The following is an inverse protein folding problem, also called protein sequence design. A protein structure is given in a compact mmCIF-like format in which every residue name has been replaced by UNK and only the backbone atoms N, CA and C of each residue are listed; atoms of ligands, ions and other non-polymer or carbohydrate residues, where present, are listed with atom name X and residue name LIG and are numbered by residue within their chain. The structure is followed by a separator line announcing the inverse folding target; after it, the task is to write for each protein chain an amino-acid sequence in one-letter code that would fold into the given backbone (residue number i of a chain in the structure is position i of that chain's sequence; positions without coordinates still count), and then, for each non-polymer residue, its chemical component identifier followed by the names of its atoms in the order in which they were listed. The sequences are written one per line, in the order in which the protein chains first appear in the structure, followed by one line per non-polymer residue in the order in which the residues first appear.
data_IF_546885469276
#
_entry.id   IF_546885469276
#
_cell.length_a   1.000
_cell.length_b   1.000
_cell.length_c   1.000
_cell.angle_alpha   90.00
_cell.angle_beta   90.00
_cell.angle_gamma   90.00
#
_symmetry.space_group_name_H-M   'P 1'
#
loop_
_entity.id
_entity.type
_entity.pdbx_description
1 polymer ?
#
# COMPACT_ATOMS: atom_id res chain seq x y z
N UNK A 1 10.81 6.68 -12.45
CA UNK A 1 9.72 7.56 -11.52
C UNK A 1 9.21 5.69 -10.76
N UNK A 2 9.77 5.90 -9.43
CA UNK A 2 9.17 4.86 -8.72
C UNK A 2 7.80 4.49 -9.13
N UNK A 3 7.75 3.23 -9.59
CA UNK A 3 6.35 2.52 -9.40
C UNK A 3 6.09 1.62 -8.75
N UNK A 4 5.01 1.90 -7.82
CA UNK A 4 4.74 0.69 -6.36
C UNK A 4 3.66 -0.13 -6.94
N UNK A 5 4.26 -1.22 -7.38
CA UNK A 5 3.17 -2.61 -7.87
C UNK A 5 2.34 -3.10 -6.50
N UNK A 6 1.54 -3.02 -6.36
CA UNK A 6 0.69 -3.52 -5.76
C UNK A 6 0.02 -4.59 -5.66
N UNK A 7 0.12 -5.11 -4.66
CA UNK A 7 -0.23 -7.08 -4.21
C UNK A 7 -1.57 -7.02 -3.55
N UNK A 8 -2.16 -7.41 -4.29
CA UNK A 8 -3.75 -7.74 -3.36
C UNK A 8 -3.94 -8.86 -3.01
N UNK A 9 -4.52 -9.36 -1.88
CA UNK A 9 -5.26 -10.15 -1.46
C UNK A 9 -6.56 -10.00 -0.68
N UNK A 10 -7.62 -10.97 -0.61
CA UNK A 10 -8.59 -10.45 0.07
C UNK A 10 -8.50 -11.62 1.71
N UNK A 11 -8.91 -11.00 2.77
CA UNK A 11 -8.67 -11.99 3.59
C UNK A 11 -9.76 -11.78 3.96
N UNK A 12 -10.83 -12.74 4.40
CA UNK A 12 -11.91 -12.81 5.39
C UNK A 12 -13.24 -11.21 4.19
N UNK A 13 -13.34 -10.46 5.16
CA UNK A 13 -13.81 -9.76 4.78
C UNK A 13 -13.18 -8.13 4.19
N UNK A 14 -11.88 -8.40 4.06
CA UNK A 14 -11.31 -6.98 4.21
C UNK A 14 -10.23 -7.40 2.84
N UNK A 15 -9.50 -6.44 2.48
CA UNK A 15 -8.60 -6.83 1.07
C UNK A 15 -7.12 -5.89 1.55
N UNK A 16 -6.49 -6.55 1.31
CA UNK A 16 -5.10 -6.68 2.09
C UNK A 16 -3.89 -6.01 0.63
N UNK A 17 -3.56 -4.94 0.49
CA UNK A 17 -2.47 -4.33 -0.14
C UNK A 17 -1.05 -3.86 0.23
N UNK A 18 -0.17 -4.56 -0.31
CA UNK A 18 1.04 -4.80 0.21
C UNK A 18 2.15 -4.00 -1.39
N UNK A 19 2.92 -2.93 -0.94
CA UNK A 19 3.79 -2.46 -1.87
C UNK A 19 5.47 -3.03 -1.20
N UNK A 20 5.61 -4.12 -2.07
CA UNK A 20 6.82 -4.60 -1.30
C UNK A 20 8.07 -3.81 -1.91
N UNK A 21 8.12 -3.20 -2.81
CA UNK A 21 9.29 -2.58 -3.00
C UNK A 21 9.57 -1.52 -1.69
N UNK A 22 8.77 -0.71 -1.31
CA UNK A 22 9.01 -0.20 -0.61
C UNK A 22 8.71 -0.65 1.54
N UNK A 23 7.54 -2.00 0.91
CA UNK A 23 7.62 -2.76 2.33
C UNK A 23 6.63 -2.29 3.25
N UNK A 24 5.56 -1.21 2.52
CA UNK A 24 4.41 -0.73 3.18
C UNK A 24 3.20 -1.80 2.90
N UNK A 25 2.35 -1.83 3.87
CA UNK A 25 0.92 -2.70 3.93
C UNK A 25 -0.29 -1.79 4.07
N UNK A 26 -1.43 -2.01 3.56
CA UNK A 26 -2.29 -1.46 4.06
C UNK A 26 -3.51 -2.06 3.86
N UNK A 27 -4.70 -1.79 4.53
CA UNK A 27 -5.97 -2.56 4.52
C UNK A 27 -7.02 -2.25 4.06
N UNK A 28 -8.25 -3.03 3.79
CA UNK A 28 -9.69 -1.93 3.37
C UNK A 28 -10.60 -2.73 3.31
N UNK A 29 -11.68 -2.40 3.52
CA UNK A 29 -13.16 -2.77 3.32
C UNK A 29 -12.95 -3.04 1.79
N UNK A 30 -12.61 -2.84 0.52
CA UNK A 30 -12.81 -2.75 -0.49
C UNK A 30 -11.02 -2.66 -1.03
N UNK A 31 -11.48 -2.64 -2.50
CA UNK A 31 -9.90 -2.82 -3.25
C UNK A 31 -9.58 -1.92 -3.14
N UNK A 32 -10.49 -0.27 -3.54
CA UNK A 32 -10.47 0.87 -3.23
C UNK A 32 -10.04 1.46 -2.31
N UNK A 33 -10.15 1.20 -1.40
CA UNK A 33 -9.94 1.67 -0.01
C UNK A 33 -8.56 0.89 0.70
N UNK A 34 -8.02 -0.27 0.05
CA UNK A 34 -6.94 -0.92 0.39
C UNK A 34 -6.15 0.23 0.01
N UNK A 35 -6.02 0.04 -1.56
CA UNK A 35 -5.19 0.40 -2.48
C UNK A 35 -5.27 2.11 -2.03
N UNK A 36 -6.13 2.83 -1.83
CA UNK A 36 -5.96 4.40 -1.43
C UNK A 36 -5.05 4.11 0.19
N UNK A 37 -5.06 3.54 1.01
CA UNK A 37 -4.57 3.44 2.09
C UNK A 37 -3.43 3.08 1.90
N UNK A 38 -3.16 2.14 1.25
CA UNK A 38 -1.55 1.66 0.84
C UNK A 38 -0.96 2.71 0.50
N UNK A 39 -1.10 4.07 -0.38
CA UNK A 39 -1.00 4.80 -1.08
C UNK A 39 -0.44 5.77 0.08
N UNK A 40 -1.38 6.57 0.42
CA UNK A 40 -1.17 7.58 1.59
C UNK A 40 -0.14 7.06 2.60
N UNK A 41 -0.22 5.39 3.07
CA UNK A 41 0.82 4.51 4.11
C UNK A 41 2.31 5.30 3.41
N UNK A 42 2.41 4.84 1.91
CA UNK A 42 3.21 4.38 1.22
C UNK A 42 4.43 6.44 1.07
N UNK A 43 3.01 7.06 0.76
CA UNK A 43 3.97 8.57 0.88
C UNK A 43 4.28 9.11 1.79
N UNK A 44 3.67 8.59 3.10
CA UNK A 44 4.35 8.98 4.35
C UNK A 44 5.25 8.41 4.60
N UNK A 45 5.91 7.58 4.45
CA UNK A 45 6.42 6.29 4.66
C UNK A 45 7.85 7.07 4.06
N UNK A 46 7.76 7.66 2.38
CA UNK A 46 8.85 7.89 1.68
C UNK A 46 9.21 8.98 1.87
N UNK A 47 8.17 10.14 2.42
CA UNK A 47 8.40 12.06 3.72
C UNK A 47 9.46 11.59 4.83
N UNK A 48 9.20 10.71 5.36
CA UNK A 48 9.67 10.33 6.77
C UNK A 48 11.11 9.45 5.86
N UNK A 49 11.46 8.61 5.12
CA UNK A 49 12.57 7.83 4.86
C UNK A 49 12.77 7.71 3.20
N UNK A 50 12.95 9.04 2.94
CA UNK A 50 13.56 9.28 1.57
C UNK A 50 13.90 8.26 0.89
N UNK A 51 13.68 7.81 0.14
CA UNK A 51 14.57 6.72 -1.06
C UNK A 51 15.10 7.63 -1.99
N UNK A 52 16.57 7.01 -2.31
CA UNK A 52 17.44 7.49 -2.98
C UNK A 52 17.56 6.53 -4.36
#
# INVERSE_FOLDING_TARGET
MPTCTAVLHKEDDMYVAECPDVGTVSQGKTVDDAVSNLKEATELYLEEFPHK
#
